data_IF_016536846699
#
_entry.id   IF_016536846699
#
_cell.length_a   1.000
_cell.length_b   1.000
_cell.length_c   1.000
_cell.angle_alpha   90.00
_cell.angle_beta   90.00
_cell.angle_gamma   90.00
#
_symmetry.space_group_name_H-M   'P 1'
#
loop_
_entity.id
_entity.type
_entity.pdbx_description
1 polymer ?
#
# COMPACT_ATOMS: atom_id res chain seq x y z
N UNK A 1 15.58 -7.41 16.82
CA UNK A 1 16.23 -7.81 15.58
C UNK A 1 14.44 -7.62 15.02
N UNK A 2 14.81 -6.61 13.55
CA UNK A 2 13.51 -5.88 12.54
C UNK A 2 13.03 -6.67 11.78
N UNK A 3 11.99 -7.02 11.84
CA UNK A 3 10.82 -8.15 10.82
C UNK A 3 11.78 -7.69 9.48
N UNK A 4 12.14 -8.00 8.72
CA UNK A 4 12.78 -8.13 7.26
C UNK A 4 12.38 -9.28 6.09
N UNK A 5 11.61 -8.73 5.62
CA UNK A 5 11.87 -9.69 4.21
C UNK A 5 11.93 -9.35 3.20
N UNK A 6 12.29 -10.24 1.85
CA UNK A 6 13.15 -10.07 1.15
C UNK A 6 12.28 -10.15 -0.85
N UNK A 7 11.92 -9.63 -1.42
CA UNK A 7 12.30 -10.06 -3.17
C UNK A 7 13.90 -9.52 -3.23
N UNK A 8 14.32 -9.32 -4.39
CA UNK A 8 15.92 -8.70 -4.33
C UNK A 8 16.00 -7.31 -3.74
N UNK A 9 14.72 -6.98 -3.76
CA UNK A 9 15.43 -5.43 -2.23
C UNK A 9 14.66 -6.14 -0.91
N UNK A 10 15.58 -5.87 0.16
CA UNK A 10 14.66 -5.70 1.61
C UNK A 10 13.70 -5.11 1.96
N UNK A 11 12.91 -5.35 2.50
CA UNK A 11 11.92 -4.88 2.91
C UNK A 11 12.04 -5.02 4.72
N UNK A 12 12.04 -3.74 4.99
CA UNK A 12 12.44 -3.97 6.63
C UNK A 12 11.05 -3.02 7.40
N UNK A 13 10.58 -3.68 8.77
CA UNK A 13 9.83 -3.01 9.38
C UNK A 13 10.42 -2.73 11.05
N UNK A 14 10.49 -1.50 10.74
CA UNK A 14 10.90 -1.06 12.24
C UNK A 14 9.87 0.10 12.96
N UNK A 15 10.12 0.32 14.15
CA UNK A 15 9.12 0.91 14.51
C UNK A 15 8.66 3.19 13.99
N UNK A 16 8.00 3.18 14.03
CA UNK A 16 8.03 4.37 13.24
C UNK A 16 7.77 3.83 11.38
N UNK A 17 7.90 2.92 11.09
CA UNK A 17 7.41 2.38 9.65
C UNK A 17 5.99 2.63 9.36
N UNK A 18 6.09 2.70 7.83
CA UNK A 18 4.38 2.95 7.50
C UNK A 18 3.37 1.70 7.68
N UNK A 19 2.55 1.85 7.10
CA UNK A 19 1.74 0.52 6.75
C UNK A 19 2.38 -0.36 5.24
N UNK A 20 2.27 -1.79 5.82
CA UNK A 20 2.71 -1.90 4.54
C UNK A 20 1.56 -2.63 3.78
N UNK A 21 1.45 -2.26 2.60
CA UNK A 21 0.60 -2.54 1.43
C UNK A 21 0.47 -4.02 1.19
N UNK A 22 -0.19 -5.19 1.31
CA UNK A 22 -0.33 -6.62 0.36
C UNK A 22 -0.98 -6.12 -0.35
N UNK A 23 -0.60 -6.36 -1.78
CA UNK A 23 -1.24 -6.61 -3.39
C UNK A 23 -2.04 -7.71 -3.15
N UNK A 24 -3.70 -7.30 -3.09
CA UNK A 24 -4.46 -8.72 -3.23
C UNK A 24 -4.54 -9.27 -4.29
N UNK A 25 -5.02 -8.56 -5.55
CA UNK A 25 -5.17 -8.44 -6.92
C UNK A 25 -4.92 -9.70 -7.41
N UNK A 26 -3.50 -10.59 -7.48
CA UNK A 26 -3.30 -12.12 -7.71
C UNK A 26 -3.75 -13.35 -6.93
N UNK A 27 -4.98 -12.89 -7.01
CA UNK A 27 -5.73 -14.13 -6.15
C UNK A 27 -6.79 -14.74 -7.33
N UNK A 28 -7.36 -15.77 -7.42
CA UNK A 28 -8.05 -16.56 -8.31
C UNK A 28 -9.44 -16.01 -7.95
N UNK A 29 -9.70 -16.54 -6.66
CA UNK A 29 -10.76 -15.98 -5.84
C UNK A 29 -11.14 -14.57 -5.73
N UNK A 30 -10.41 -13.63 -5.42
CA UNK A 30 -10.78 -12.42 -5.34
C UNK A 30 -11.07 -11.42 -6.69
N UNK A 31 -9.82 -12.01 -7.94
CA UNK A 31 -10.05 -10.88 -8.81
C UNK A 31 -10.42 -11.36 -10.01
N UNK A 32 -11.60 -11.58 -10.44
CA UNK A 32 -12.12 -11.70 -12.18
C UNK A 32 -11.02 -11.81 -13.37
N UNK A 33 -10.47 -10.81 -13.41
CA UNK A 33 -9.47 -10.31 -14.59
C UNK A 33 -8.17 -12.02 -14.45
N UNK A 34 -7.88 -11.85 -13.23
CA UNK A 34 -6.81 -12.55 -13.62
C UNK A 34 -7.25 -14.03 -12.73
N UNK A 35 -8.23 -14.25 -12.46
CA UNK A 35 -9.33 -15.87 -12.58
C UNK A 35 -9.21 -15.87 -14.34
N UNK A 36 -9.90 -14.97 -14.62
CA UNK A 36 -10.03 -15.37 -16.02
C UNK A 36 -8.70 -15.65 -16.92
N UNK A 37 -7.42 -14.75 -16.86
CA UNK A 37 -6.34 -15.46 -17.39
C UNK A 37 -5.29 -16.16 -16.59
N UNK A 38 -5.24 -17.11 -15.79
CA UNK A 38 -5.04 -18.00 -15.33
C UNK A 38 -5.12 -19.47 -15.73
N UNK A 39 -7.12 -19.37 -15.41
CA UNK A 39 -7.93 -20.46 -15.95
C UNK A 39 -7.65 -20.33 -17.86
N UNK A 40 -7.39 -19.64 -18.27
CA UNK A 40 -7.14 -19.23 -19.78
C UNK A 40 -5.94 -19.79 -20.38
N UNK A 41 -4.44 -20.16 -18.98
CA UNK A 41 -3.38 -20.50 -19.21
C UNK A 41 -3.10 -19.16 -19.82
N UNK A 42 -3.26 -17.84 -19.65
CA UNK A 42 -2.70 -16.97 -19.98
C UNK A 42 -2.01 -16.39 -19.09
N UNK A 43 -0.33 -16.84 -18.71
CA UNK A 43 0.67 -16.33 -17.61
C UNK A 43 1.51 -15.13 -17.52
N UNK A 44 1.49 -15.20 -19.00
CA UNK A 44 2.31 -13.68 -19.38
C UNK A 44 1.63 -12.57 -19.45
N UNK A 45 0.49 -12.57 -19.54
CA UNK A 45 -0.91 -11.36 -18.93
C UNK A 45 -1.12 -11.17 -17.58
N UNK A 46 -1.10 -12.24 -16.72
CA UNK A 46 -1.56 -12.65 -15.65
C UNK A 46 0.04 -11.95 -14.87
N UNK A 47 1.38 -11.62 -15.25
CA UNK A 47 2.49 -11.35 -14.83
C UNK A 47 2.46 -9.52 -14.50
N UNK A 48 0.80 -9.20 -15.34
CA UNK A 48 0.80 -7.48 -15.67
C UNK A 48 0.42 -7.05 -14.40
N UNK A 49 -0.79 -7.69 -13.62
CA UNK A 49 -1.17 -7.73 -12.54
C UNK A 49 -0.33 -7.58 -11.29
N UNK A 50 0.47 -8.51 -11.68
CA UNK A 50 1.30 -8.34 -10.46
C UNK A 50 2.46 -7.59 -10.30
N UNK A 51 2.77 -6.39 -11.56
CA UNK A 51 3.65 -5.70 -12.06
C UNK A 51 2.80 -4.17 -11.63
N UNK A 52 1.16 -4.24 -11.77
CA UNK A 52 0.59 -2.61 -11.75
C UNK A 52 0.22 -2.39 -10.25
N UNK A 53 0.14 -3.80 -9.09
CA UNK A 53 -0.15 -3.73 -7.99
C UNK A 53 1.39 -3.37 -7.17
N UNK A 54 2.65 -3.47 -7.75
CA UNK A 54 3.91 -2.95 -7.42
C UNK A 54 4.05 -1.69 -7.92
N UNK A 55 3.60 -1.23 -9.05
CA UNK A 55 3.31 0.09 -8.98
C UNK A 55 2.80 0.91 -8.71
N UNK A 56 1.59 0.23 -8.00
CA UNK A 56 0.47 1.35 -6.92
C UNK A 56 0.88 1.19 -5.62
N UNK A 57 2.04 0.89 -5.43
CA UNK A 57 2.68 0.83 -3.95
C UNK A 57 2.44 -0.05 -3.22
N UNK A 58 2.58 -1.22 -3.75
CA UNK A 58 1.97 -2.82 -2.51
C UNK A 58 3.58 -2.97 -2.81
N UNK A 59 3.64 -3.05 -1.58
CA UNK A 59 5.22 -3.28 -0.65
C UNK A 59 5.43 -5.03 -0.48
N UNK A 60 4.51 -6.08 -0.80
CA UNK A 60 4.28 -7.05 -1.03
C UNK A 60 3.07 -7.73 -1.77
N UNK A 61 3.61 -8.84 -2.40
CA UNK A 61 2.44 -9.42 -3.98
C UNK A 61 2.07 -10.70 -2.58
N UNK A 62 0.48 -10.56 -2.57
CA UNK A 62 -0.17 -12.19 -2.30
C UNK A 62 -0.47 -12.78 -3.38
N UNK A 63 -0.18 -13.90 -3.43
CA UNK A 63 -0.18 -14.58 -4.94
C UNK A 63 -1.38 -16.25 -4.36
N UNK A 64 -2.66 -15.76 -4.95
CA UNK A 64 -3.47 -17.17 -4.31
C UNK A 64 -3.87 -17.97 -5.81
N UNK A 65 -3.73 -19.02 -6.01
CA UNK A 65 -3.85 -19.85 -7.25
C UNK A 65 -5.17 -21.28 -7.06
N UNK A 66 -5.93 -21.06 -5.44
CA UNK A 66 -6.73 -21.58 -5.13
C UNK A 66 -7.39 -21.71 -6.09
N UNK A 67 -8.07 -23.00 -7.19
CA UNK A 67 -9.16 -23.32 -7.54
C UNK A 67 -9.35 -24.78 -8.04
N UNK A 68 -10.16 -25.57 -7.87
CA UNK A 68 -10.78 -26.99 -8.08
C UNK A 68 -10.23 -27.73 -9.51
N UNK A 69 -10.19 -26.62 -10.38
CA UNK A 69 -9.80 -27.21 -11.77
C UNK A 69 -8.54 -27.01 -11.97
N UNK A 70 -7.56 -26.44 -11.43
CA UNK A 70 -5.92 -26.24 -11.84
C UNK A 70 -5.61 -27.14 -10.54
N UNK A 71 -4.28 -27.23 -11.33
CA UNK A 71 -3.27 -27.92 -9.91
C UNK A 71 -2.51 -26.48 -9.65
N UNK A 72 -2.95 -26.59 -8.61
CA UNK A 72 -2.40 -25.30 -7.55
C UNK A 72 -0.94 -25.46 -7.32
N UNK A 73 -0.23 -26.55 -6.70
CA UNK A 73 1.26 -26.91 -6.99
C UNK A 73 1.73 -26.31 -8.04
N UNK A 74 1.60 -26.78 -9.36
CA UNK A 74 2.30 -26.92 -10.75
C UNK A 74 1.71 -25.30 -10.87
N UNK A 75 0.70 -24.79 -10.78
CA UNK A 75 0.54 -22.89 -10.95
C UNK A 75 1.06 -22.01 -10.17
N UNK A 76 1.02 -22.46 -8.80
CA UNK A 76 2.32 -21.76 -7.76
C UNK A 76 3.42 -21.84 -8.32
N UNK A 77 3.85 -22.57 -8.70
CA UNK A 77 5.64 -22.96 -9.02
C UNK A 77 5.65 -22.23 -10.52
N UNK A 78 4.57 -22.24 -11.76
CA UNK A 78 4.73 -21.56 -12.62
C UNK A 78 4.42 -20.01 -12.65
N UNK A 79 3.43 -19.43 -11.58
CA UNK A 79 3.17 -17.73 -11.73
C UNK A 79 4.07 -17.23 -10.86
N UNK A 80 4.88 -18.30 -9.67
CA UNK A 80 6.07 -17.51 -8.66
C UNK A 80 7.68 -17.63 -9.41
N UNK A 81 7.59 -18.02 -10.55
CA UNK A 81 9.01 -17.94 -11.23
C UNK A 81 8.74 -17.62 -12.87
N UNK A 82 7.85 -17.36 -13.00
CA UNK A 82 7.51 -15.87 -14.08
C UNK A 82 7.85 -14.48 -13.04
N UNK A 83 7.28 -14.27 -12.66
CA UNK A 83 7.38 -12.97 -11.86
C UNK A 83 8.58 -12.85 -11.16
N UNK A 84 9.65 -13.91 -10.75
CA UNK A 84 10.72 -13.76 -10.12
C UNK A 84 11.99 -13.66 -11.24
N UNK A 85 11.24 -13.19 -12.56
CA UNK A 85 12.16 -13.25 -14.33
C UNK A 85 11.84 -11.51 -14.11
N UNK A 86 11.12 -10.67 -13.96
CA UNK A 86 10.50 -9.89 -13.68
C UNK A 86 11.31 -8.95 -12.58
N UNK A 87 11.96 -7.98 -13.10
CA UNK A 87 13.13 -7.13 -12.34
C UNK A 87 12.10 -6.64 -10.93
N UNK A 88 10.91 -5.68 -11.46
CA UNK A 88 10.16 -4.85 -10.79
C UNK A 88 9.45 -5.38 -9.90
N UNK A 89 8.78 -6.38 -10.04
CA UNK A 89 8.48 -7.07 -9.12
C UNK A 89 9.57 -8.01 -8.08
N UNK A 90 10.02 -8.62 -8.83
CA UNK A 90 10.91 -9.26 -8.00
C UNK A 90 11.57 -8.43 -7.15
N UNK A 91 11.81 -7.40 -6.86
CA UNK A 91 12.17 -6.37 -5.89
C UNK A 91 11.26 -6.64 -4.59
N UNK A 92 10.13 -6.81 -4.50
CA UNK A 92 9.30 -7.00 -3.38
C UNK A 92 9.29 -8.37 -3.07
N UNK A 93 8.84 -8.91 -1.95
CA UNK A 93 8.54 -9.75 -1.03
C UNK A 93 7.45 -10.79 -1.71
N UNK A 94 7.12 -11.81 -1.75
CA UNK A 94 5.79 -12.44 -2.16
C UNK A 94 4.95 -13.23 -0.70
N UNK A 95 4.00 -13.11 -0.66
CA UNK A 95 2.95 -13.81 0.07
C UNK A 95 2.82 -14.79 -0.64
N UNK A 96 2.43 -16.33 -0.18
CA UNK A 96 2.05 -17.31 -0.98
C UNK A 96 0.90 -17.73 -0.24
N UNK A 97 -0.10 -18.25 -0.70
CA UNK A 97 -1.53 -17.81 -0.35
C UNK A 97 -2.28 -19.15 -0.73
N UNK A 98 -2.96 -19.96 0.07
CA UNK A 98 -3.51 -21.24 -0.25
C UNK A 98 -4.07 -21.62 0.83
N UNK A 99 -5.22 -22.51 0.76
CA UNK A 99 -5.70 -23.33 1.69
C UNK A 99 -4.85 -24.62 1.77
N UNK A 100 -3.99 -24.85 1.12
CA UNK A 100 -3.44 -26.47 0.74
C UNK A 100 -1.90 -25.84 1.09
N UNK A 101 -1.51 -26.92 2.44
CA UNK A 101 0.20 -26.52 2.83
C UNK A 101 0.98 -26.95 1.73
N UNK A 102 0.64 -28.07 0.93
CA UNK A 102 1.41 -28.38 -0.34
C UNK A 102 1.57 -27.31 -1.13
N UNK A 103 0.80 -26.23 -1.53
CA UNK A 103 1.03 -25.86 -2.21
C UNK A 103 1.63 -24.38 -1.68
N UNK A 104 1.76 -24.01 -0.53
CA UNK A 104 2.24 -22.90 0.30
C UNK A 104 3.68 -23.55 0.53
N UNK A 105 4.26 -24.78 0.72
CA UNK A 105 5.49 -25.45 0.90
C UNK A 105 6.19 -25.18 -0.87
N UNK A 106 5.41 -25.64 -1.61
CA UNK A 106 6.28 -25.98 -3.32
C UNK A 106 6.33 -24.53 -3.53
N UNK A 107 5.69 -23.30 -2.86
CA UNK A 107 5.63 -22.19 -3.62
C UNK A 107 6.69 -21.38 -2.50
N UNK A 108 7.18 -21.17 -1.25
CA UNK A 108 8.18 -20.97 -0.73
C UNK A 108 9.43 -21.59 -1.35
N UNK A 109 9.37 -22.48 -1.76
CA UNK A 109 10.60 -23.43 -2.43
C UNK A 109 10.86 -22.72 -3.70
N UNK A 110 10.29 -21.93 -4.43
CA UNK A 110 10.39 -21.10 -5.41
C UNK A 110 11.03 -19.75 -5.42
N UNK A 111 10.82 -19.27 -3.90
CA UNK A 111 11.19 -17.89 -3.82
C UNK A 111 12.77 -18.33 -3.07
N UNK A 112 13.80 -16.52 -3.72
CA UNK A 112 15.19 -16.61 -3.53
C UNK A 112 15.04 -16.06 -2.53
N UNK A 113 14.14 -14.78 -1.94
CA UNK A 113 14.34 -13.77 -0.99
C UNK A 113 13.26 -14.73 0.42
N UNK A 114 12.95 -13.82 1.22
CA UNK A 114 12.17 -14.37 2.65
C UNK A 114 11.04 -13.70 2.34
N UNK A 115 10.12 -14.97 1.80
CA UNK A 115 9.03 -14.58 1.69
C UNK A 115 7.92 -14.95 2.94
N UNK A 116 6.42 -14.97 2.76
CA UNK A 116 5.52 -15.26 3.63
C UNK A 116 4.63 -16.09 3.26
N UNK A 117 3.97 -17.39 4.30
CA UNK A 117 3.29 -18.26 4.06
C UNK A 117 1.97 -17.56 4.43
N UNK A 118 0.96 -17.51 3.79
CA UNK A 118 -0.18 -17.64 3.91
C UNK A 118 -1.27 -18.56 3.71
N UNK A 119 -1.67 -19.18 4.65
CA UNK A 119 -1.67 -19.06 6.43
C UNK A 119 -1.71 -20.65 6.74
N UNK A 120 -1.09 -20.65 8.12
CA UNK A 120 -1.32 -21.26 9.21
C UNK A 120 -2.44 -21.43 9.75
N UNK A 121 -3.00 -22.19 10.78
CA UNK A 121 -3.88 -22.23 12.01
C UNK A 121 -3.95 -23.51 12.70
N UNK A 122 -4.65 -23.32 14.00
CA UNK A 122 -4.85 -24.46 14.97
C UNK A 122 -5.81 -25.27 14.29
N UNK A 123 -6.40 -24.99 13.35
CA UNK A 123 -7.53 -25.62 13.20
C UNK A 123 -7.49 -27.24 12.98
N UNK A 124 -6.43 -27.75 12.70
CA UNK A 124 -5.75 -29.12 12.68
C UNK A 124 -5.27 -29.50 13.99
N UNK A 125 -5.36 -29.10 14.79
CA UNK A 125 -5.32 -29.30 16.30
C UNK A 125 -3.21 -28.92 16.24
N UNK A 126 -2.86 -28.90 17.45
CA UNK A 126 -1.30 -28.22 17.87
C UNK A 126 -0.43 -29.20 16.94
N UNK A 127 -0.58 -30.52 16.61
CA UNK A 127 0.83 -31.23 16.52
C UNK A 127 0.73 -30.86 14.35
N UNK A 128 -0.27 -30.53 13.85
CA UNK A 128 -0.10 -30.39 12.27
C UNK A 128 0.43 -28.77 12.17
N UNK A 129 0.10 -27.71 13.11
CA UNK A 129 0.42 -26.27 13.35
C UNK A 129 1.60 -26.11 13.37
N UNK A 130 2.27 -27.24 14.42
CA UNK A 130 3.75 -27.16 15.01
C UNK A 130 4.74 -28.40 13.43
N UNK A 131 3.94 -29.00 13.10
CA UNK A 131 4.68 -29.75 12.14
C UNK A 131 4.94 -28.41 10.52
N UNK A 132 3.90 -27.70 10.47
CA UNK A 132 3.78 -26.75 9.13
C UNK A 132 4.65 -25.47 9.43
N UNK A 133 4.67 -25.40 10.86
CA UNK A 133 5.68 -24.36 11.38
C UNK A 133 6.66 -24.45 11.11
N UNK A 134 7.63 -25.76 11.65
CA UNK A 134 9.02 -26.12 11.84
C UNK A 134 9.19 -26.28 10.01
N UNK A 135 8.65 -26.65 9.12
CA UNK A 135 8.84 -26.11 7.82
C UNK A 135 9.27 -25.03 7.27
N UNK A 136 8.44 -24.24 7.78
CA UNK A 136 8.25 -22.91 7.09
C UNK A 136 9.30 -22.08 7.31
N UNK A 137 9.66 -22.41 8.45
CA UNK A 137 11.18 -21.78 9.52
C UNK A 137 12.46 -22.31 8.80
N UNK A 138 11.94 -23.78 8.10
CA UNK A 138 13.09 -24.79 7.58
C UNK A 138 13.62 -23.37 6.31
N UNK A 139 12.15 -22.93 6.08
CA UNK A 139 12.70 -22.95 4.39
C UNK A 139 12.73 -20.85 4.82
N UNK A 140 12.98 -20.34 5.61
CA UNK A 140 13.51 -19.24 6.42
C UNK A 140 12.78 -18.78 5.87
N UNK A 141 11.21 -18.71 6.13
CA UNK A 141 9.89 -17.72 5.61
C UNK A 141 9.24 -17.27 6.98
N UNK A 142 8.34 -15.98 6.82
CA UNK A 142 7.87 -15.85 7.82
C UNK A 142 6.33 -16.74 7.67
N UNK A 143 5.28 -16.32 8.85
CA UNK A 143 3.99 -17.10 8.39
C UNK A 143 2.99 -15.89 8.75
N UNK A 144 1.56 -16.28 8.11
CA UNK A 144 0.51 -15.76 8.41
C UNK A 144 0.00 -16.82 9.67
N UNK A 145 -0.63 -16.00 10.38
CA UNK A 145 -1.38 -17.02 11.70
C UNK A 145 -2.74 -16.62 11.75
N UNK A 146 -3.12 -17.37 10.97
CA UNK A 146 -5.10 -17.20 11.51
C UNK A 146 -5.55 -17.57 12.75
N UNK A 147 -6.08 -16.80 13.56
CA UNK A 147 -6.71 -16.74 14.93
C UNK A 147 -8.17 -17.77 14.31
N UNK A 148 -7.90 -19.35 13.92
CA UNK A 148 -8.75 -20.11 13.74
C UNK A 148 -7.97 -21.36 14.70
N UNK A 149 -8.71 -22.25 15.62
CA UNK A 149 -8.63 -23.07 16.20
C UNK A 149 -9.77 -24.31 16.06
N UNK A 150 -9.46 -25.45 16.95
CA UNK A 150 -10.09 -26.53 16.96
C UNK A 150 -11.54 -26.20 17.07
N UNK A 151 -12.08 -25.10 17.84
CA UNK A 151 -13.44 -24.93 17.97
C UNK A 151 -14.15 -23.87 16.95
N UNK A 152 -13.31 -23.42 15.45
CA UNK A 152 -13.71 -22.84 14.53
C UNK A 152 -13.04 -21.42 14.87
N UNK A 153 -13.24 -20.92 13.67
CA UNK A 153 -12.72 -19.22 13.57
C UNK A 153 -13.27 -18.45 14.68
N UNK A 154 -12.11 -17.05 15.29
CA UNK A 154 -12.27 -16.67 15.95
C UNK A 154 -13.02 -15.00 15.35
N UNK A 155 -13.88 -14.81 15.74
CA UNK A 155 -15.02 -13.96 15.43
C UNK A 155 -15.40 -12.42 16.91
N UNK A 156 -15.17 -12.96 18.02
CA UNK A 156 -15.18 -12.16 19.21
C UNK A 156 -13.60 -12.13 19.48
N UNK A 157 -13.68 -10.70 20.74
CA UNK A 157 -12.31 -10.07 20.89
C UNK A 157 -11.63 -11.36 21.92
N UNK A 158 -12.27 -11.46 22.31
CA UNK A 158 -11.87 -12.96 23.62
C UNK A 158 -11.07 -13.59 23.10
N UNK A 159 -12.02 -14.52 22.13
CA UNK A 159 -11.45 -15.68 20.87
C UNK A 159 -10.27 -15.20 20.16
N UNK A 160 -10.37 -13.68 19.62
CA UNK A 160 -8.99 -13.60 18.71
C UNK A 160 -7.82 -13.22 19.54
N UNK A 161 -8.09 -13.23 20.98
CA UNK A 161 -7.08 -12.88 22.01
C UNK A 161 -6.26 -14.23 22.61
N UNK A 162 -7.66 -14.88 22.84
CA UNK A 162 -6.60 -16.32 23.46
C UNK A 162 -5.81 -17.58 22.12
N UNK A 163 -6.56 -17.13 20.87
CA UNK A 163 -5.97 -18.05 19.81
C UNK A 163 -4.21 -16.88 19.45
N UNK A 164 -4.68 -16.09 19.29
CA UNK A 164 -3.62 -15.25 19.17
C UNK A 164 -2.04 -15.28 20.03
N UNK A 165 -2.47 -15.37 21.27
CA UNK A 165 -1.61 -16.08 22.70
C UNK A 165 -1.08 -17.30 22.53
N UNK A 166 -2.53 -17.91 22.10
CA UNK A 166 -1.91 -19.78 22.14
C UNK A 166 -1.29 -19.93 21.03
N UNK A 167 -1.28 -19.61 20.11
CA UNK A 167 -0.62 -19.73 18.55
C UNK A 167 1.05 -19.14 18.74
N UNK A 168 1.18 -17.84 19.27
CA UNK A 168 2.63 -17.13 19.28
C UNK A 168 3.31 -17.89 20.38
N UNK A 169 2.51 -18.54 21.82
CA UNK A 169 3.41 -19.43 22.79
C UNK A 169 4.09 -20.92 21.76
N UNK A 170 3.11 -21.25 21.06
CA UNK A 170 3.48 -22.48 20.69
C UNK A 170 4.44 -22.30 19.80
N UNK A 171 4.37 -21.07 18.80
CA UNK A 171 5.37 -20.99 17.53
C UNK A 171 6.94 -20.35 18.36
N UNK A 172 7.00 -19.77 19.49
CA UNK A 172 8.28 -19.24 19.88
C UNK A 172 8.54 -20.49 21.25
N UNK A 173 7.43 -20.83 21.38
CA UNK A 173 8.86 -22.12 22.69
C UNK A 173 8.71 -23.50 21.83
N UNK A 174 8.09 -23.90 20.48
CA UNK A 174 7.84 -25.19 20.80
C UNK A 174 8.27 -25.38 18.83
N UNK A 175 8.02 -24.34 18.47
CA UNK A 175 8.78 -24.45 17.16
C UNK A 175 9.90 -23.75 16.43
N UNK A 176 10.54 -22.72 17.98
CA UNK A 176 11.60 -21.58 17.34
C UNK A 176 11.40 -20.98 16.24
N UNK A 177 10.42 -20.38 16.73
CA UNK A 177 9.64 -19.71 15.38
C UNK A 177 10.75 -17.63 16.25
N UNK A 178 11.52 -16.68 15.67
CA UNK A 178 11.19 -15.81 16.19
C UNK A 178 9.93 -14.84 16.19
N UNK A 179 9.75 -13.62 16.84
CA UNK A 179 8.58 -13.41 17.38
C UNK A 179 8.41 -12.49 15.78
N UNK A 180 9.32 -12.07 15.67
CA UNK A 180 9.24 -10.85 14.29
C UNK A 180 8.67 -11.81 13.07
N UNK A 181 8.83 -12.61 12.66
CA UNK A 181 8.08 -13.85 11.72
C UNK A 181 6.88 -13.88 11.80
N UNK A 182 6.42 -13.59 12.64
CA UNK A 182 4.91 -14.06 13.22
C UNK A 182 3.89 -12.78 12.96
N UNK A 183 3.25 -13.15 12.13
CA UNK A 183 1.73 -11.97 11.59
C UNK A 183 0.64 -12.68 11.92
N UNK A 184 0.42 -12.03 12.87
CA UNK A 184 -1.08 -12.71 13.33
C UNK A 184 -2.00 -12.01 12.78
N UNK A 185 -3.42 -12.96 12.16
CA UNK A 185 -4.64 -12.13 11.56
C UNK A 185 -5.56 -12.63 12.57
N UNK A 186 -5.72 -11.57 12.94
CA UNK A 186 -7.03 -11.97 13.50
C UNK A 186 -8.48 -12.04 13.24
N UNK A 187 -8.68 -12.36 11.99
CA UNK A 187 -10.18 -12.16 11.10
C UNK A 187 -10.56 -10.85 10.73
N UNK A 188 -10.44 -10.83 9.63
CA UNK A 188 -11.27 -9.43 9.62
C UNK A 188 -13.07 -9.67 8.40
N UNK A 189 -13.66 -9.53 9.56
CA UNK A 189 -15.11 -10.52 9.16
C UNK A 189 -15.73 -9.42 8.39
N UNK A 190 -16.82 -9.78 7.75
CA UNK A 190 -17.93 -8.90 7.46
C UNK A 190 -18.84 -7.51 8.50
N UNK A 191 -19.05 -6.90 8.25
CA UNK A 191 -20.16 -6.28 9.29
C UNK A 191 -21.46 -5.74 8.26
N UNK A 192 -21.99 -4.97 9.04
CA UNK A 192 -23.50 -4.98 8.57
C UNK A 192 -24.41 -5.70 7.62
N UNK A 193 -24.37 -7.54 8.31
CA UNK A 193 -24.60 -8.03 7.04
C UNK A 193 -26.44 -8.60 7.92
N UNK A 194 -26.73 -7.20 8.65
CA UNK A 194 -28.05 -7.94 9.55
C UNK A 194 -28.44 -8.61 10.31
N UNK A 195 -27.42 -9.02 10.62
CA UNK A 195 -27.01 -10.06 11.84
C UNK A 195 -26.28 -9.02 13.29
N UNK A 196 -27.28 -9.14 14.53
CA UNK A 196 -26.35 -8.62 15.91
C UNK A 196 -24.82 -9.03 16.01
N UNK A 197 -24.72 -10.32 15.82
CA UNK A 197 -23.42 -11.05 16.85
C UNK A 197 -22.65 -10.40 15.46
N UNK A 198 -22.51 -10.05 14.25
CA UNK A 198 -21.32 -9.61 13.58
C UNK A 198 -21.71 -7.77 13.39
N UNK A 199 -21.81 -7.15 14.33
CA UNK A 199 -21.90 -5.76 14.55
C UNK A 199 -20.88 -4.82 15.38
N UNK A 200 -20.48 -6.42 16.00
CA UNK A 200 -18.94 -5.86 16.70
C UNK A 200 -17.61 -6.49 15.94
N UNK A 201 -17.84 -6.95 14.76
CA UNK A 201 -16.52 -8.00 14.42
C UNK A 201 -15.32 -6.34 13.99
N UNK A 202 -15.44 -5.47 13.46
CA UNK A 202 -14.59 -4.04 13.02
C UNK A 202 -13.92 -3.60 14.55
N UNK A 203 -14.79 -3.58 15.47
CA UNK A 203 -14.35 -2.96 16.47
C UNK A 203 -13.47 -3.92 17.02
N UNK A 204 -14.61 -5.41 17.50
CA UNK A 204 -13.44 -6.22 18.24
C UNK A 204 -11.93 -6.57 17.53
N UNK A 205 -11.91 -6.76 16.16
CA UNK A 205 -10.67 -6.96 15.64
C UNK A 205 -9.77 -5.61 15.75
N UNK A 206 -9.82 -4.24 15.72
CA UNK A 206 -9.59 -3.14 15.93
C UNK A 206 -8.55 -3.25 17.44
N UNK A 207 -9.41 -3.66 18.66
CA UNK A 207 -9.32 -3.99 19.85
C UNK A 207 -8.14 -5.29 19.98
N UNK A 208 -8.68 -6.16 19.18
CA UNK A 208 -7.72 -7.24 19.01
C UNK A 208 -6.21 -7.11 18.49
N UNK A 209 -6.33 -6.19 17.46
CA UNK A 209 -4.90 -5.59 16.94
C UNK A 209 -3.95 -4.87 18.04
N UNK A 210 -4.43 -4.06 18.70
CA UNK A 210 -4.27 -3.05 19.96
C UNK A 210 -3.38 -4.02 21.34
N UNK A 211 -4.17 -5.10 21.81
CA UNK A 211 -4.22 -6.25 21.91
C UNK A 211 -2.80 -6.89 22.31
N UNK A 212 -2.81 -7.25 21.16
CA UNK A 212 -1.28 -8.57 20.05
C UNK A 212 -0.47 -7.42 20.50
N UNK A 213 -0.33 -6.17 19.79
CA UNK A 213 0.65 -5.24 19.74
C UNK A 213 1.38 -4.48 21.46
N UNK A 214 0.21 -4.76 22.68
CA UNK A 214 0.52 -4.79 23.96
C UNK A 214 1.26 -5.93 24.22
N UNK A 215 0.83 -6.99 23.99
CA UNK A 215 1.02 -8.48 24.60
C UNK A 215 2.29 -9.22 24.06
N UNK A 216 2.40 -9.70 22.81
CA UNK A 216 2.70 -10.36 21.50
C UNK A 216 4.28 -9.71 21.29
N UNK A 217 5.30 -9.26 21.96
CA UNK A 217 6.40 -8.37 21.70
C UNK A 217 6.78 -9.09 20.53
N UNK A 218 6.93 -8.22 19.41
CA UNK A 218 7.77 -8.37 18.24
C UNK A 218 7.01 -9.21 17.41
N UNK A 219 5.65 -9.73 17.43
CA UNK A 219 4.79 -10.21 16.35
C UNK A 219 4.48 -8.88 16.08
N UNK A 220 3.66 -8.97 14.45
CA UNK A 220 3.15 -8.29 13.31
C UNK A 220 2.00 -8.50 13.47
N UNK A 221 0.88 -7.70 12.95
CA UNK A 221 -0.63 -8.11 12.67
C UNK A 221 -0.88 -7.49 11.10
N UNK A 222 -1.98 -8.52 10.59
CA UNK A 222 -2.31 -8.31 9.46
C UNK A 222 -3.89 -8.57 9.34
N UNK A 223 -4.46 -8.50 7.90
CA UNK A 223 -5.56 -8.90 7.60
C UNK A 223 -6.12 -8.60 6.35
N UNK A 224 -6.95 -9.04 5.94
CA UNK A 224 -8.10 -9.41 4.65
C UNK A 224 -8.73 -8.28 4.62
N UNK A 225 -8.31 -6.17 4.21
CA UNK A 225 -9.29 -5.29 4.67
C UNK A 225 -10.61 -5.73 3.69
N UNK A 226 -10.50 -6.48 2.31
CA UNK A 226 -11.63 -6.37 1.57
C UNK A 226 -12.75 -6.78 1.94
N UNK A 227 -12.87 -7.74 2.85
CA UNK A 227 -13.65 -8.39 3.97
C UNK A 227 -14.52 -7.75 4.36
N UNK A 228 -14.09 -7.12 5.03
CA UNK A 228 -15.05 -5.80 6.05
C UNK A 228 -16.43 -5.35 5.19
N UNK A 229 -16.20 -5.49 3.97
CA UNK A 229 -16.90 -4.89 3.24
C UNK A 229 -18.03 -5.74 2.59
N UNK A 230 -18.12 -6.68 2.56
CA UNK A 230 -19.06 -7.83 1.63
C UNK A 230 -20.73 -7.60 1.63
N UNK A 231 -20.81 -7.01 2.91
CA UNK A 231 -22.09 -6.60 2.43
C UNK A 231 -22.76 -5.70 1.53
N UNK A 232 -21.75 -4.48 1.17
CA UNK A 232 -21.61 -3.63 0.07
C UNK A 232 -21.13 -4.29 -1.54
N UNK A 233 -21.09 -5.60 -1.92
CA UNK A 233 -20.61 -5.33 -2.69
C UNK A 233 -21.09 -5.04 -3.96
N UNK A 234 -20.87 -4.65 -5.16
CA UNK A 234 -21.67 -3.69 -6.21
C UNK A 234 -21.79 -2.52 -5.78
N UNK A 235 -21.59 -1.98 -4.79
CA UNK A 235 -20.96 -0.43 -4.24
C UNK A 235 -19.76 -0.22 -4.01
N UNK A 236 -18.91 0.06 -4.94
CA UNK A 236 -17.47 0.71 -4.97
C UNK A 236 -17.29 1.59 -4.03
N UNK A 237 -18.26 2.96 -4.13
CA UNK A 237 -17.56 3.83 -3.45
C UNK A 237 -18.04 3.94 -1.86
N UNK A 238 -19.39 3.22 -1.53
CA UNK A 238 -19.05 2.80 -0.03
C UNK A 238 -18.46 1.64 0.37
N UNK A 239 -17.81 0.96 -0.48
CA UNK A 239 -16.85 0.03 -0.13
C UNK A 239 -15.12 0.86 0.59
N UNK A 240 -15.28 1.37 -0.73
CA UNK A 240 -13.85 2.22 -0.68
C UNK A 240 -13.83 3.24 0.48
N UNK A 241 -15.44 3.76 1.20
CA UNK A 241 -15.06 4.55 2.40
C UNK A 241 -15.05 3.77 3.51
N UNK A 242 -15.31 2.25 3.53
CA UNK A 242 -15.43 1.76 4.63
C UNK A 242 -14.02 1.27 4.61
N UNK A 243 -13.14 0.76 3.43
CA UNK A 243 -11.87 0.15 3.39
C UNK A 243 -10.98 1.55 4.30
N UNK A 244 -11.26 2.28 3.78
CA UNK A 244 -10.41 3.45 4.02
C UNK A 244 -10.32 3.88 5.88
N UNK A 245 -11.66 3.71 5.76
CA UNK A 245 -12.25 4.68 7.29
C UNK A 245 -11.68 3.39 8.63
N UNK A 246 -11.58 1.87 7.78
CA UNK A 246 -11.28 0.93 8.68
C UNK A 246 -9.65 0.87 8.89
N UNK A 247 -8.96 1.30 7.88
CA UNK A 247 -7.56 1.26 7.69
C UNK A 247 -7.10 2.25 8.71
N UNK A 248 -7.61 3.53 8.64
CA UNK A 248 -7.22 4.35 9.81
C UNK A 248 -7.23 4.47 10.82
N UNK A 249 -8.37 3.55 11.50
CA UNK A 249 -8.51 3.01 12.78
C UNK A 249 -7.51 2.10 13.51
N UNK A 250 -7.78 0.72 12.27
CA UNK A 250 -7.04 -0.41 12.15
C UNK A 250 -5.47 0.25 12.68
N UNK A 251 -4.77 0.92 11.87
CA UNK A 251 -3.66 1.53 11.96
C UNK A 251 -3.09 2.60 13.11
N UNK A 252 -3.79 3.19 13.93
CA UNK A 252 -3.90 3.99 14.85
C UNK A 252 -4.00 2.64 16.24
N UNK A 253 -4.44 1.70 16.11
CA UNK A 253 -4.58 0.56 17.02
C UNK A 253 -3.28 0.16 16.72
N UNK A 254 -1.95 0.06 15.77
CA UNK A 254 -1.19 -0.62 15.53
C UNK A 254 -1.01 -1.15 14.47
N UNK A 255 -2.28 -1.75 13.51
CA UNK A 255 -1.97 -2.36 12.59
C UNK A 255 -1.24 -2.18 11.49
N UNK A 256 0.17 -3.66 11.29
CA UNK A 256 1.10 -3.37 10.76
C UNK A 256 1.31 -3.67 8.91
N UNK A 257 0.58 -4.51 8.61
CA UNK A 257 0.76 -4.57 6.89
C UNK A 257 -1.13 -5.22 6.89
N UNK A 258 -1.42 -4.80 5.76
CA UNK A 258 -3.09 -5.37 5.04
C UNK A 258 -2.99 -5.86 3.61
N UNK A 259 -3.60 -6.83 3.92
CA UNK A 259 -4.17 -7.33 2.27
C UNK A 259 -5.50 -6.36 1.72
N UNK A 260 -5.15 -5.77 1.12
CA UNK A 260 -5.69 -4.59 0.49
C UNK A 260 -5.88 -4.61 -1.18
N UNK A 261 -6.46 -3.83 -2.21
CA UNK A 261 -6.70 -3.30 -3.57
C UNK A 261 -5.90 -1.94 -3.12
N UNK A 262 -4.64 -1.90 -3.36
CA UNK A 262 -3.06 -0.55 -2.99
C UNK A 262 -4.05 0.67 -4.03
N UNK A 263 -4.79 0.47 -5.37
CA UNK A 263 -4.88 1.34 -5.83
C UNK A 263 -6.57 1.75 -5.51
N UNK A 264 -6.86 1.38 -4.61
CA UNK A 264 -8.58 1.89 -4.25
C UNK A 264 -8.92 2.18 -3.06
N UNK A 265 -7.76 2.75 -2.21
CA UNK A 265 -8.01 3.22 -1.24
C UNK A 265 -7.65 4.96 -1.32
N UNK A 266 -8.84 5.36 -0.49
CA UNK A 266 -8.93 6.87 -0.30
C UNK A 266 -8.66 7.27 0.70
N UNK A 267 -8.55 8.78 0.76
CA UNK A 267 -7.75 9.50 1.89
C UNK A 267 -9.58 10.48 2.55
N UNK A 268 -8.52 9.52 3.89
CA UNK A 268 -9.90 9.47 4.83
C UNK A 268 -10.59 10.79 4.87
N UNK A 269 -9.99 12.16 4.89
CA UNK A 269 -10.52 13.19 4.82
C UNK A 269 -11.25 13.38 3.56
N UNK A 270 -11.14 12.86 2.81
CA UNK A 270 -11.93 13.15 1.07
C UNK A 270 -13.42 12.36 1.60
N UNK A 271 -13.63 11.60 2.56
CA UNK A 271 -15.27 10.80 2.90
C UNK A 271 -16.23 11.82 3.06
N UNK A 272 -17.24 12.16 2.21
CA UNK A 272 -18.35 12.82 2.38
C UNK A 272 -18.64 12.61 4.13
N UNK A 273 -18.86 14.02 4.21
CA UNK A 273 -18.56 13.90 5.77
C UNK A 273 -20.15 12.64 6.31
N UNK A 274 -20.89 12.95 5.92
CA UNK A 274 -21.89 11.83 6.09
C UNK A 274 -22.10 10.86 6.07
N UNK A 275 -21.46 10.23 4.96
CA UNK A 275 -20.98 9.20 4.53
C UNK A 275 -19.73 8.12 5.85
N UNK A 276 -19.16 9.41 6.20
CA UNK A 276 -17.88 8.80 7.18
C UNK A 276 -18.95 8.26 8.24
N UNK A 277 -19.84 9.15 8.34
CA UNK A 277 -20.54 9.28 9.81
C UNK A 277 -21.08 7.93 10.13
N UNK A 278 -21.90 7.76 8.98
CA UNK A 278 -22.55 6.33 8.32
C UNK A 278 -21.52 5.08 8.59
N UNK A 279 -20.17 5.01 8.02
CA UNK A 279 -18.98 4.16 8.54
C UNK A 279 -18.55 4.01 9.22
N UNK A 280 -18.65 4.60 10.40
CA UNK A 280 -17.49 4.46 11.33
C UNK A 280 -19.01 4.72 12.58
N UNK A 281 -20.08 4.92 12.73
CA UNK A 281 -20.80 4.33 13.10
C UNK A 281 -21.23 2.10 13.05
N UNK A 282 -21.25 1.73 12.16
CA UNK A 282 -20.83 0.66 11.52
C UNK A 282 -19.53 -0.02 12.21
N UNK A 283 -18.58 0.46 11.28
CA UNK A 283 -17.01 -0.09 11.94
C UNK A 283 -16.91 0.13 13.35
N UNK A 284 -17.39 0.83 14.44
CA UNK A 284 -17.35 1.13 16.02
C UNK A 284 -18.59 0.85 16.65
N UNK A 285 -19.25 0.27 15.62
CA UNK A 285 -20.53 -0.14 16.62
C UNK A 285 -21.30 1.02 17.55
N UNK A 286 -20.68 2.19 17.15
CA UNK A 286 -21.38 3.29 18.17
C UNK A 286 -22.87 3.48 18.54
N UNK A 287 -23.79 2.70 17.69
CA UNK A 287 -25.12 3.24 17.58
C UNK A 287 -25.62 1.86 17.05
N UNK A 288 -27.07 0.90 17.96
CA UNK A 288 -27.42 -0.32 17.66
C UNK A 288 -28.28 -0.45 16.22
N UNK A 289 -28.21 1.15 15.55
CA UNK A 289 -29.49 0.86 14.01
C UNK A 289 -28.33 1.68 13.06
N UNK A 290 -27.30 1.20 13.11
CA UNK A 290 -25.81 1.67 12.24
C UNK A 290 -25.75 1.10 11.09
N UNK A 291 -26.24 -0.20 10.77
CA UNK A 291 -26.66 -1.41 10.39
C UNK A 291 -28.30 -0.70 9.13
N UNK A 292 -28.87 -0.68 9.75
CA UNK A 292 -30.37 -0.36 8.58
C UNK A 292 -29.83 1.01 8.01
N UNK A 293 -29.39 2.29 8.91
CA UNK A 293 -29.33 3.46 8.60
C UNK A 293 -28.09 2.92 7.19
N UNK A 294 -27.15 2.49 7.65
CA UNK A 294 -25.99 2.42 6.43
C UNK A 294 -26.33 1.73 5.67
N UNK A 295 -27.23 0.30 5.31
CA UNK A 295 -27.47 -0.10 3.92
C UNK A 295 -28.97 1.25 3.65
N UNK A 296 -29.78 1.87 4.03
CA UNK A 296 -30.95 2.76 3.40
C UNK A 296 -30.19 3.53 3.05
N UNK A 297 -28.62 4.03 3.50
CA UNK A 297 -28.09 5.19 2.99
C UNK A 297 -27.01 5.06 1.67
N UNK A 298 -26.87 3.63 1.81
CA UNK A 298 -25.83 2.97 0.65
C UNK A 298 -26.68 2.90 -0.60
N UNK A 299 -28.10 2.75 -0.80
CA UNK A 299 -28.92 2.58 -2.07
C UNK A 299 -28.65 4.18 -2.66
N UNK A 300 -28.22 5.10 -2.27
CA UNK A 300 -28.11 6.80 -2.71
C UNK A 300 -26.61 6.18 -3.50
N UNK A 301 -26.17 5.91 -3.59
CA UNK A 301 -24.37 5.42 -4.22
C UNK A 301 -24.52 3.70 -4.95
N UNK A 302 -25.96 3.47 -5.34
CA UNK A 302 -26.10 2.44 -6.05
C UNK A 302 -26.35 3.05 -7.42
N UNK A 303 -25.68 2.89 -9.02
CA UNK A 303 -25.72 3.51 -9.73
C UNK A 303 -24.58 3.73 -10.53
N UNK A 304 -24.61 4.31 -11.45
CA UNK A 304 -23.53 5.24 -12.62
C UNK A 304 -23.38 6.71 -11.57
N UNK A 305 -22.64 6.93 -11.46
CA UNK A 305 -22.60 8.39 -11.10
C UNK A 305 -23.21 9.28 -11.72
N UNK A 306 -24.54 10.21 -11.40
CA UNK A 306 -25.52 10.90 -11.86
C UNK A 306 -24.36 11.83 -12.19
N UNK A 307 -25.14 12.38 -13.49
CA UNK A 307 -24.59 13.79 -14.28
C UNK A 307 -24.02 14.88 -13.35
N UNK A 308 -24.97 15.32 -12.31
CA UNK A 308 -24.66 16.09 -11.52
C UNK A 308 -23.01 15.42 -10.34
N UNK A 309 -23.13 14.36 -9.71
CA UNK A 309 -21.83 13.56 -9.41
C UNK A 309 -20.47 13.72 -10.07
N UNK A 310 -20.58 13.65 -11.20
CA UNK A 310 -19.74 13.73 -12.37
C UNK A 310 -18.86 14.97 -12.54
N UNK A 311 -20.24 15.89 -12.54
CA UNK A 311 -20.41 17.62 -12.63
C UNK A 311 -19.33 17.80 -11.06
N UNK A 312 -19.55 17.45 -10.18
CA UNK A 312 -19.33 17.36 -8.92
C UNK A 312 -17.51 17.07 -8.67
N UNK A 313 -17.42 16.01 -9.62
CA UNK A 313 -16.09 15.11 -9.38
C UNK A 313 -15.17 16.50 -10.49
N UNK A 314 -15.54 16.99 -11.74
CA UNK A 314 -15.09 17.92 -12.38
C UNK A 314 -15.21 19.10 -11.88
N UNK A 315 -15.62 19.77 -10.97
CA UNK A 315 -15.64 21.26 -10.05
C UNK A 315 -14.49 20.97 -9.73
N UNK A 316 -13.46 20.51 -9.40
CA UNK A 316 -12.57 20.98 -9.42
C UNK A 316 -11.44 21.53 -10.39
N UNK A 317 -11.93 21.06 -11.60
CA UNK A 317 -11.68 21.48 -13.09
C UNK A 317 -11.76 23.34 -12.86
N UNK A 318 -12.58 23.82 -11.96
CA UNK A 318 -13.15 25.33 -12.29
C UNK A 318 -12.58 26.24 -11.12
N UNK A 319 -11.47 25.96 -10.35
CA UNK A 319 -10.67 26.21 -9.63
C UNK A 319 -9.70 27.04 -10.49
N UNK A 320 -9.07 27.75 -9.63
CA UNK A 320 -7.22 28.44 -10.06
C UNK A 320 -6.64 27.28 -10.36
N UNK A 321 -5.39 27.60 -10.91
CA UNK A 321 -4.26 26.90 -11.34
C UNK A 321 -3.48 26.15 -10.40
N UNK A 322 -3.41 27.03 -9.44
CA UNK A 322 -2.73 26.51 -8.08
C UNK A 322 -3.87 25.75 -7.34
N UNK A 323 -5.18 25.28 -7.33
CA UNK A 323 -6.14 24.85 -6.61
C UNK A 323 -6.07 23.54 -7.48
N UNK A 324 -6.33 23.76 -9.30
CA UNK A 324 -6.16 22.43 -9.75
C UNK A 324 -4.85 21.63 -9.39
N UNK A 325 -3.33 22.36 -9.71
CA UNK A 325 -2.14 21.64 -9.21
C UNK A 325 -2.12 20.81 -8.22
N UNK A 326 -2.63 21.41 -6.83
CA UNK A 326 -2.76 21.29 -6.10
C UNK A 326 -4.11 19.75 -5.80
N UNK A 327 -4.92 19.81 -6.49
CA UNK A 327 -5.59 18.31 -6.31
C UNK A 327 -5.41 17.29 -7.47
N UNK A 328 -4.60 17.38 -8.48
CA UNK A 328 -3.86 16.69 -9.12
C UNK A 328 -2.83 16.04 -7.84
N UNK A 329 -2.27 16.70 -7.35
CA UNK A 329 -1.25 15.89 -6.58
C UNK A 329 -1.87 15.47 -5.65
N UNK A 330 -2.36 15.96 -4.79
CA UNK A 330 -3.42 15.32 -3.60
C UNK A 330 -3.77 13.84 -4.00
N UNK A 331 -4.50 13.84 -5.50
CA UNK A 331 -5.18 12.57 -5.58
C UNK A 331 -4.41 11.71 -6.52
N UNK A 332 -3.32 12.32 -7.15
CA UNK A 332 -2.19 11.56 -8.11
C UNK A 332 -3.20 11.56 -9.40
N UNK A 333 -3.82 12.61 -10.08
CA UNK A 333 -4.02 12.63 -11.32
C UNK A 333 -2.90 13.36 -12.35
N UNK A 334 -2.79 12.32 -13.27
CA UNK A 334 -1.60 13.01 -14.04
C UNK A 334 -2.45 13.47 -15.96
N UNK A 335 -3.68 13.38 -15.69
CA UNK A 335 -4.24 13.81 -17.28
C UNK A 335 -4.23 14.86 -17.22
N UNK A 336 -4.10 16.65 -16.93
CA UNK A 336 -4.58 17.40 -17.13
C UNK A 336 -2.67 18.19 -16.72
N UNK A 337 -2.08 17.60 -15.77
CA UNK A 337 -1.06 18.44 -15.05
C UNK A 337 -0.03 18.84 -15.83
N UNK A 338 0.28 18.44 -17.41
CA UNK A 338 0.81 19.73 -18.38
C UNK A 338 0.18 20.80 -18.78
N UNK A 339 -1.15 20.78 -18.89
CA UNK A 339 -2.01 22.02 -19.41
C UNK A 339 -1.91 23.32 -17.86
N UNK A 340 -2.07 21.86 -16.83
CA UNK A 340 -2.28 23.45 -15.51
C UNK A 340 -0.69 23.77 -15.37
N UNK A 341 0.34 22.88 -15.58
CA UNK A 341 1.85 23.48 -15.40
C UNK A 341 2.83 24.59 -16.21
N UNK A 342 1.97 24.24 -17.43
CA UNK A 342 1.88 25.09 -18.54
C UNK A 342 1.36 26.91 -18.27
N UNK A 343 0.00 26.56 -17.90
CA UNK A 343 -0.43 27.55 -17.53
C UNK A 343 -0.03 28.46 -16.04
N UNK A 344 0.41 27.52 -15.06
CA UNK A 344 1.27 28.04 -14.29
C UNK A 344 2.41 29.05 -14.74
N UNK A 345 3.06 27.92 -15.72
CA UNK A 345 4.64 28.75 -15.80
C UNK A 345 4.43 29.94 -16.52
N UNK A 346 3.26 30.37 -17.18
CA UNK A 346 2.92 31.63 -18.12
C UNK A 346 2.65 32.33 -16.56
N UNK A 347 1.96 32.11 -15.99
CA UNK A 347 1.58 33.24 -14.97
C UNK A 347 3.10 33.62 -13.64
N UNK A 348 3.63 32.96 -13.63
CA UNK A 348 4.79 32.86 -12.80
C UNK A 348 6.09 33.36 -13.84
N UNK A 349 6.91 34.18 -12.38
CA UNK A 349 8.07 35.05 -13.76
C UNK A 349 9.06 34.08 -14.12
N UNK A 350 9.27 32.52 -13.13
CA UNK A 350 10.15 31.93 -13.46
C UNK A 350 9.72 30.52 -13.24
N UNK A 351 9.91 29.41 -13.82
CA UNK A 351 9.76 28.53 -13.86
C UNK A 351 9.92 27.43 -12.65
N UNK A 352 10.75 27.84 -11.81
CA UNK A 352 11.20 27.33 -10.73
C UNK A 352 10.10 27.57 -9.87
N UNK A 353 9.30 28.64 -9.80
CA UNK A 353 8.60 29.26 -8.47
C UNK A 353 6.92 28.02 -9.14
N UNK A 354 7.09 27.70 -10.28
CA UNK A 354 5.77 26.30 -10.28
C UNK A 354 6.21 25.53 -9.66
N UNK A 355 7.31 25.20 -9.00
CA UNK A 355 7.42 24.55 -8.09
C UNK A 355 7.60 24.58 -7.08
N UNK A 356 8.41 25.81 -6.67
CA UNK A 356 8.78 25.86 -4.83
C UNK A 356 7.20 26.61 -4.83
N UNK A 357 6.15 27.22 -5.41
CA UNK A 357 5.07 27.23 -5.13
C UNK A 357 3.53 26.61 -5.33
N UNK A 358 2.81 26.27 -6.39
CA UNK A 358 1.99 25.63 -6.07
C UNK A 358 2.47 23.98 -6.30
N UNK A 359 2.71 23.59 -6.47
CA UNK A 359 3.43 22.46 -6.87
C UNK A 359 4.07 21.41 -5.51
N UNK A 360 4.84 22.63 -4.86
CA UNK A 360 5.40 21.96 -3.52
C UNK A 360 3.94 21.99 -2.46
N UNK A 361 3.47 23.12 -2.13
CA UNK A 361 2.54 23.23 -1.81
C UNK A 361 1.19 22.04 -1.99
N UNK A 362 1.12 21.55 -2.94
CA UNK A 362 0.51 19.78 -2.77
C UNK A 362 1.11 19.22 -2.49
N UNK A 363 2.43 18.84 -2.46
CA UNK A 363 3.41 18.10 -2.15
C UNK A 363 3.22 18.40 -0.22
N UNK A 364 3.37 19.22 0.28
CA UNK A 364 3.23 19.43 1.49
C UNK A 364 1.86 19.28 2.30
N UNK A 365 1.00 19.14 1.52
CA UNK A 365 -0.30 18.68 1.91
C UNK A 365 -0.33 16.99 1.45
N UNK A 366 0.12 16.23 0.94
CA UNK A 366 0.51 15.03 0.63
C UNK A 366 1.48 14.43 2.14
N UNK A 367 2.29 15.67 2.36
CA UNK A 367 2.84 15.07 3.74
C UNK A 367 1.91 15.40 5.08
N UNK A 368 0.85 15.73 5.24
CA UNK A 368 0.64 16.40 6.27
C UNK A 368 -0.59 15.16 6.27
N UNK A 369 -1.06 14.65 5.06
CA UNK A 369 -2.25 13.46 5.58
C UNK A 369 -1.18 12.34 6.09
N UNK A 370 -0.17 12.48 5.24
CA UNK A 370 0.33 11.15 5.02
C UNK A 370 0.82 10.73 6.67
N UNK A 371 1.42 11.80 7.37
CA UNK A 371 1.81 12.04 8.67
C UNK A 371 1.29 11.76 9.81
N UNK A 372 -0.04 12.29 9.21
CA UNK A 372 -1.53 11.92 9.92
C UNK A 372 -2.26 11.09 9.78
N UNK A 373 -1.62 10.12 9.17
CA UNK A 373 -2.52 8.35 8.78
C UNK A 373 -3.55 8.76 8.10
N UNK A 374 -3.85 9.99 7.06
CA UNK A 374 -5.23 9.94 6.22
C UNK A 374 -4.48 9.24 5.19
N UNK A 375 -3.56 9.43 4.66
CA UNK A 375 -3.59 9.11 3.56
C UNK A 375 -2.08 7.80 3.37
N UNK A 376 -1.80 6.85 2.78
CA UNK A 376 -1.40 5.65 2.72
C UNK A 376 -0.37 5.83 2.06
N UNK A 377 1.04 5.27 1.50
CA UNK A 377 1.80 5.15 0.36
C UNK A 377 1.28 5.04 -0.86
N UNK A 378 0.48 3.96 -0.80
CA UNK A 378 -0.05 3.87 -2.59
C UNK A 378 -0.62 5.22 -3.06
N UNK A 379 -1.06 6.46 -2.47
CA UNK A 379 -1.49 7.40 -2.79
C UNK A 379 -0.34 8.41 -2.68
N UNK A 380 0.57 8.25 -1.65
CA UNK A 380 1.92 9.39 -1.92
C UNK A 380 2.83 8.78 -2.94
N UNK A 381 2.57 7.14 -4.03
CA UNK A 381 3.79 7.12 -5.01
C UNK A 381 2.64 7.54 -5.80
N UNK A 382 1.11 7.59 -5.99
CA UNK A 382 0.16 8.08 -7.22
C UNK A 382 0.58 10.13 -7.24
N UNK A 383 1.26 10.61 -6.25
CA UNK A 383 1.46 11.69 -5.98
C UNK A 383 2.73 12.18 -6.50
N UNK A 384 3.64 11.46 -6.12
CA UNK A 384 4.67 11.58 -6.51
C UNK A 384 5.19 11.15 -8.08
N UNK A 385 4.38 10.47 -8.58
CA UNK A 385 4.16 10.67 -10.40
C UNK A 385 3.79 11.98 -10.58
N UNK A 386 2.80 12.39 -10.11
CA UNK A 386 2.26 13.89 -11.01
C UNK A 386 3.11 14.38 -10.48
N UNK A 387 4.08 15.03 -9.81
CA UNK A 387 4.80 16.13 -9.53
C UNK A 387 6.11 15.32 -10.11
N UNK A 388 6.18 14.41 -10.58
CA UNK A 388 7.78 14.11 -11.52
C UNK A 388 7.63 14.26 -12.68
N UNK A 389 6.27 14.14 -13.71
CA UNK A 389 5.30 14.93 -14.81
C UNK A 389 5.02 16.25 -15.02
N UNK A 390 4.95 17.06 -13.87
CA UNK A 390 4.54 18.18 -13.73
C UNK A 390 6.54 18.78 -13.89
N UNK A 391 7.57 18.72 -13.11
CA UNK A 391 8.36 18.91 -13.24
C UNK A 391 9.13 18.19 -14.26
N UNK A 392 9.21 17.38 -15.40
CA UNK A 392 9.44 17.06 -16.61
C UNK A 392 9.35 18.13 -17.62
N UNK A 393 8.01 18.60 -17.09
CA UNK A 393 7.17 19.58 -18.30
C UNK A 393 8.27 20.34 -18.24
N UNK A 394 8.41 21.32 -17.09
CA UNK A 394 9.45 22.33 -16.54
C UNK A 394 10.58 22.39 -17.00
N UNK A 395 11.04 21.27 -17.31
CA UNK A 395 12.93 20.92 -17.16
C UNK A 395 13.25 21.51 -19.07
N UNK A 396 12.76 21.36 -19.52
CA UNK A 396 13.04 22.45 -21.30
C UNK A 396 13.49 23.86 -20.77
N UNK A 397 12.62 24.55 -20.34
CA UNK A 397 12.46 25.84 -20.17
C UNK A 397 13.34 26.73 -19.00
N UNK A 398 13.48 25.59 -17.85
CA UNK A 398 14.48 25.73 -16.78
C UNK A 398 15.94 25.38 -17.34
N UNK A 399 16.07 24.75 -18.62
CA UNK A 399 17.57 24.80 -18.96
C UNK A 399 17.62 25.35 -19.99
N UNK A 400 16.49 26.61 -21.01
CA UNK A 400 16.57 27.11 -21.55
C UNK A 400 17.17 28.48 -21.20
N UNK A 401 16.32 29.15 -19.64
CA UNK A 401 16.89 30.09 -18.90
C UNK A 401 18.04 30.07 -18.07
N UNK A 402 18.85 28.79 -18.34
CA UNK A 402 20.04 28.65 -17.63
C UNK A 402 21.14 28.95 -18.38
N UNK A 403 20.75 28.32 -19.75
CA UNK A 403 21.64 28.85 -21.07
C UNK A 403 21.47 30.46 -21.24
N UNK A 404 20.38 30.83 -21.38
CA UNK A 404 19.71 32.71 -21.16
C UNK A 404 20.58 33.30 -20.30
N UNK A 405 21.30 32.54 -19.37
CA UNK A 405 21.99 33.09 -18.37
C UNK A 405 23.80 33.08 -18.44
N UNK A 406 23.81 31.98 -18.75
CA UNK A 406 25.61 31.97 -19.09
C UNK A 406 26.27 32.28 -20.40
N UNK A 407 25.39 32.84 -21.10
CA UNK A 407 26.22 33.77 -22.13
C UNK A 407 26.29 35.42 -21.63
N UNK A 408 26.11 35.45 -20.04
CA UNK A 408 26.46 36.54 -19.04
C UNK A 408 27.40 36.32 -18.44
N UNK A 409 28.67 36.04 -19.25
CA UNK A 409 30.24 35.84 -18.52
C UNK A 409 30.20 35.31 -17.01
N UNK A 410 30.97 33.94 -17.47
CA UNK A 410 31.76 33.07 -16.77
C UNK A 410 32.81 33.80 -15.93
N UNK A 411 32.14 34.17 -14.67
CA UNK A 411 33.04 34.58 -13.68
C UNK A 411 34.00 33.80 -13.27
N UNK A 412 35.38 34.05 -12.93
CA UNK A 412 36.18 33.63 -12.57
C UNK A 412 36.46 33.10 -10.89
N UNK A 413 35.68 33.82 -10.09
CA UNK A 413 35.26 33.66 -8.67
C UNK A 413 34.11 33.49 -8.65
N UNK A 414 32.96 32.23 -9.59
CA UNK A 414 31.81 31.93 -9.35
C UNK A 414 32.07 30.65 -8.16
N UNK A 415 31.16 30.73 -7.00
CA UNK A 415 31.39 29.85 -5.99
C UNK A 415 30.79 27.94 -6.55
N UNK A 416 31.86 27.50 -6.10
CA UNK A 416 31.34 25.93 -6.19
C UNK A 416 30.71 25.37 -5.60
N UNK A 417 29.79 24.06 -5.77
CA UNK A 417 29.05 23.79 -4.97
C UNK A 417 28.78 22.22 -5.67
N UNK A 418 29.26 20.74 -5.39
CA UNK A 418 29.02 19.78 -5.54
C UNK A 418 27.60 19.26 -5.02
N UNK A 419 27.08 18.70 -6.18
CA UNK A 419 25.74 18.09 -5.84
C UNK A 419 25.72 15.89 -5.98
N UNK A 420 25.07 15.61 -5.03
CA UNK A 420 24.66 14.41 -5.19
C UNK A 420 23.97 14.00 -4.11
N UNK A 421 23.24 12.72 -4.73
CA UNK A 421 22.51 11.51 -3.47
C UNK A 421 23.29 10.55 -3.56
N UNK A 422 23.52 9.97 -1.98
CA UNK A 422 24.00 8.87 -1.52
C UNK A 422 23.63 7.11 -1.75
N UNK A 423 24.29 6.50 -1.67
CA UNK A 423 24.30 5.31 -2.51
C UNK A 423 23.04 4.77 -1.61
N UNK A 424 21.67 4.24 -2.12
CA UNK A 424 20.63 3.82 -1.86
C UNK A 424 19.86 5.35 -1.74
N UNK A 425 20.02 6.24 -2.31
CA UNK A 425 19.40 7.66 -2.44
C UNK A 425 18.94 7.71 -3.93
N UNK A 426 17.58 7.47 -3.95
CA UNK A 426 17.54 7.83 -5.95
C UNK A 426 16.43 9.21 -5.84
N UNK A 427 16.29 10.52 -4.88
CA UNK A 427 15.94 11.34 -5.16
C UNK A 427 16.86 12.09 -6.05
N UNK A 428 16.50 12.16 -7.42
CA UNK A 428 17.08 13.27 -8.05
C UNK A 428 16.52 14.33 -8.41
N UNK A 429 14.86 14.65 -8.30
CA UNK A 429 14.10 15.57 -8.77
C UNK A 429 14.61 17.15 -7.79
N UNK A 430 14.80 16.62 -6.79
CA UNK A 430 14.88 17.95 -5.74
C UNK A 430 16.35 18.45 -5.87
N UNK A 431 17.37 17.27 -6.24
CA UNK A 431 18.48 17.84 -6.51
C UNK A 431 19.25 18.73 -7.46
N UNK A 432 18.10 18.12 -8.66
CA UNK A 432 18.34 18.59 -9.72
C UNK A 432 17.58 20.08 -9.79
N UNK A 433 16.69 20.60 -8.67
CA UNK A 433 16.01 22.05 -8.79
C UNK A 433 16.73 22.26 -8.22
N UNK A 434 17.34 22.00 -7.11
CA UNK A 434 18.36 22.48 -6.10
C UNK A 434 20.08 23.23 -7.58
N UNK A 435 20.69 22.35 -8.11
CA UNK A 435 21.11 22.43 -8.70
C UNK A 435 20.86 23.06 -9.96
N UNK A 436 19.80 23.45 -10.58
CA UNK A 436 19.33 24.30 -11.30
C UNK A 436 19.07 26.01 -10.84
N UNK A 437 18.62 25.89 -9.74
CA UNK A 437 18.23 27.22 -8.72
C UNK A 437 20.02 28.00 -9.00
N UNK A 438 20.61 26.93 -8.03
CA UNK A 438 22.33 27.80 -7.37
C UNK A 438 22.73 28.02 -8.57
N UNK A 439 23.20 26.94 -9.81
CA UNK A 439 23.37 27.44 -11.43
C UNK A 439 22.31 29.05 -11.60
N UNK A 440 21.31 29.48 -11.69
CA UNK A 440 20.92 30.56 -12.12
C UNK A 440 21.22 32.13 -11.12
N UNK A 441 21.56 31.56 -9.72
CA UNK A 441 22.34 32.50 -8.49
C UNK A 441 23.85 32.57 -8.75
N UNK A 442 24.44 32.13 -10.09
CA UNK A 442 26.03 32.21 -10.62
C UNK A 442 26.82 31.61 -9.55
N UNK A 443 26.83 30.27 -9.12
CA UNK A 443 27.15 28.89 -8.48
C UNK A 443 27.27 28.10 -9.22
N UNK A 444 29.00 27.59 -9.97
CA UNK A 444 29.07 26.67 -10.41
C UNK A 444 28.78 25.25 -9.59
N UNK A 445 27.52 24.55 -10.26
CA UNK A 445 26.91 23.40 -10.30
C UNK A 445 27.97 22.34 -10.44
N UNK A 446 28.36 21.55 -9.93
CA UNK A 446 29.07 19.74 -10.42
C UNK A 446 28.20 18.95 -9.54
N UNK A 447 27.49 18.33 -10.54
CA UNK A 447 26.88 17.64 -10.35
C UNK A 447 27.24 15.89 -10.40
N UNK A 448 27.03 14.86 -9.45
CA UNK A 448 27.66 14.07 -9.68
C UNK A 448 26.65 12.33 -9.87
N UNK A 449 25.36 12.96 -10.16
CA UNK A 449 24.24 12.49 -10.09
C UNK A 449 23.71 11.42 -8.98
N UNK A 450 23.25 10.47 -8.99
CA UNK A 450 22.09 9.69 -8.00
C UNK A 450 23.11 8.39 -7.71
N UNK A 451 22.63 7.93 -6.39
CA UNK A 451 22.98 6.49 -6.12
C UNK A 451 24.64 6.88 -5.89
N UNK A 452 25.76 8.17 -5.46
CA UNK A 452 26.73 8.39 -5.72
C UNK A 452 27.59 7.71 -4.38
N UNK A 453 28.64 6.46 -4.23
CA UNK A 453 29.36 6.18 -3.32
C UNK A 453 29.84 7.38 -2.67
N UNK A 454 30.05 6.49 -0.65
CA UNK A 454 30.49 8.10 -0.53
C UNK A 454 32.21 8.40 -0.49
N UNK A 455 32.68 7.41 -1.10
CA UNK A 455 34.08 7.55 -1.43
C UNK A 455 34.26 8.47 -2.36
N UNK A 456 33.37 8.62 -3.70
CA UNK A 456 33.17 9.52 -4.37
C UNK A 456 33.13 10.57 -4.31
N UNK A 457 32.54 10.84 -3.41
CA UNK A 457 31.73 12.28 -2.52
C UNK A 457 32.61 13.09 -1.77
N UNK A 458 33.58 12.33 -0.89
CA UNK A 458 34.62 13.00 0.38
C UNK A 458 36.29 12.44 -0.67
#
# INVERSE_FOLDING_TARGET
>A
MIPTYSGLEPLRIFPGSNFVNIGERTNVTGSAAFRKLIKNGQYDEAVSVARQQVENGAQVIDVNLDEGMIDGVEAMRKFLNLIAAEPDIARVPVMVDSSKFSVIEAGLKCLQGKGIANSISLKEGEAEFLRQARIIRRLGAATVVMCFDEQGQADTFERRIAIAKRSYDLLTQKAGFAPHDIIIDANILTVATGMTEHDRYAIDFIEAVRWIKQHLPGALTSGGVSNVSFSFRGNEPVREAIHTAFLYHAIKAGLDMGIVNAGQIGVYDDIPKELLEHVEDVLLARRPDATERMVAFAEQFKGAPSAEAMAAQAAWREGSVEERLKHALVHGVTEFIEQDTEEARVQYVDPVLVIEGPLMAGMNVVGDLFGSGKMFLPQVVKSARVMKRAVAYLEPFLQEKKAAQVTGSLKADAKKVLLATVKGDVHDIGKNIVGVILACNGWQVIDLGVMVQSATIL
#
